data_IF_973991135905
#
_entry.id   IF_973991135905
#
_cell.length_a   1.000
_cell.length_b   1.000
_cell.length_c   1.000
_cell.angle_alpha   90.00
_cell.angle_beta   90.00
_cell.angle_gamma   90.00
#
_symmetry.space_group_name_H-M   'P 1'
#
loop_
_entity.id
_entity.type
_entity.pdbx_description
1 polymer ?
#
# COMPACT_ATOMS: atom_id res chain seq x y z
N UNK A 1 -2.26 -18.55 0.29
CA UNK A 1 -2.84 -18.96 -0.53
C UNK A 1 -3.82 -20.33 -0.09
N UNK A 2 -2.98 -21.32 1.04
CA UNK A 2 -3.81 -22.02 1.79
C UNK A 2 -5.34 -21.40 2.18
N UNK A 3 -5.67 -20.50 2.23
CA UNK A 3 -7.04 -19.56 2.43
C UNK A 3 -7.84 -19.64 1.31
N UNK A 4 -7.37 -19.60 0.23
CA UNK A 4 -7.94 -18.99 -0.99
C UNK A 4 -8.13 -18.14 -0.79
N UNK A 5 -7.18 -17.21 -1.02
CA UNK A 5 -7.18 -15.57 -1.09
C UNK A 5 -6.00 -15.40 -2.48
N UNK A 6 -6.80 -14.87 -3.43
CA UNK A 6 -6.37 -13.90 -4.41
C UNK A 6 -5.45 -13.03 -4.15
N UNK A 7 -4.05 -13.45 -4.41
CA UNK A 7 -3.65 -12.09 -4.51
C UNK A 7 -3.00 -11.34 -5.66
N UNK A 8 -2.82 -10.26 -5.66
CA UNK A 8 -2.09 -9.46 -7.01
C UNK A 8 -1.57 -8.32 -6.55
N UNK A 9 -0.23 -8.72 -6.97
CA UNK A 9 0.53 -7.33 -6.25
C UNK A 9 1.23 -6.51 -7.45
N UNK A 10 1.27 -5.37 -7.93
CA UNK A 10 1.30 -4.26 -9.11
C UNK A 10 2.22 -3.34 -8.56
N UNK A 11 3.32 -3.16 -8.17
CA UNK A 11 4.48 -1.81 -7.02
C UNK A 11 5.15 -1.95 -8.70
N UNK A 12 5.28 -0.44 -8.91
CA UNK A 12 6.20 0.08 -10.06
C UNK A 12 6.88 0.84 -9.29
N UNK A 13 8.17 0.93 -8.59
CA UNK A 13 8.91 1.57 -7.90
C UNK A 13 10.47 2.15 -8.68
N UNK A 14 10.84 3.34 -8.80
CA UNK A 14 12.19 2.92 -9.54
C UNK A 14 13.18 3.01 -8.23
N UNK A 15 14.41 2.34 -8.66
CA UNK A 15 15.31 2.65 -7.78
C UNK A 15 17.13 2.90 -8.05
N UNK A 16 17.30 3.87 -7.53
CA UNK A 16 17.13 4.27 -6.19
C UNK A 16 16.08 4.48 -6.21
N UNK A 17 15.14 4.89 -4.61
CA UNK A 17 14.27 5.93 -4.42
C UNK A 17 14.36 6.66 -3.18
N UNK A 18 13.54 7.69 -3.03
CA UNK A 18 13.68 8.68 -1.66
C UNK A 18 13.25 7.83 -0.39
N UNK A 19 12.58 6.59 -0.68
CA UNK A 19 11.87 5.83 0.38
C UNK A 19 12.96 4.80 0.84
N UNK A 20 12.89 4.84 1.99
CA UNK A 20 13.75 3.57 2.73
C UNK A 20 13.46 2.39 2.65
N UNK A 21 13.69 1.48 2.69
CA UNK A 21 13.62 -0.24 2.33
C UNK A 21 12.82 -0.11 3.96
N UNK A 22 12.93 -0.17 5.28
CA UNK A 22 12.51 -0.42 6.17
C UNK A 22 10.74 0.46 6.22
N UNK A 23 10.76 1.46 5.95
CA UNK A 23 9.33 2.28 5.92
C UNK A 23 8.10 1.78 5.03
N UNK A 24 9.26 1.25 3.51
CA UNK A 24 8.20 0.40 2.59
C UNK A 24 7.91 -1.30 3.38
N UNK A 25 8.53 -1.87 4.16
CA UNK A 25 8.70 -2.75 4.92
C UNK A 25 6.92 -2.17 5.78
N UNK A 26 7.24 -1.71 6.36
CA UNK A 26 6.59 -1.51 7.48
C UNK A 26 4.72 -0.99 6.97
N UNK A 27 4.52 -0.22 5.73
CA UNK A 27 3.56 -0.07 5.22
C UNK A 27 2.76 -1.43 4.86
N UNK A 28 3.65 -2.06 3.69
CA UNK A 28 3.31 -3.25 3.18
C UNK A 28 3.03 -4.24 4.07
N UNK A 29 3.70 -4.60 5.11
CA UNK A 29 3.31 -6.19 6.01
C UNK A 29 2.44 -5.42 6.81
N UNK A 30 2.06 -4.47 7.20
CA UNK A 30 0.97 -3.89 8.14
C UNK A 30 -0.11 -3.81 7.03
N UNK A 31 -0.51 -3.23 5.66
CA UNK A 31 -1.41 -3.27 5.04
C UNK A 31 -1.55 -4.73 4.33
N UNK A 32 -0.84 -5.51 4.11
CA UNK A 32 -1.09 -7.68 4.63
C UNK A 32 -1.32 -7.90 5.32
N UNK A 33 -1.28 -7.59 6.56
CA UNK A 33 -1.84 -7.93 7.80
C UNK A 33 -3.31 -7.87 7.84
N UNK A 34 -3.74 -6.58 7.65
CA UNK A 34 -4.89 -6.07 7.78
C UNK A 34 -5.55 -6.42 7.15
N UNK A 35 -5.55 -6.60 5.72
CA UNK A 35 -6.16 -7.15 4.37
C UNK A 35 -6.45 -8.47 4.84
N UNK A 36 -5.47 -9.28 5.49
CA UNK A 36 -5.16 -10.97 5.23
C UNK A 36 -6.24 -11.01 6.47
N UNK A 37 -6.78 -10.07 7.71
CA UNK A 37 -7.44 -10.05 8.72
C UNK A 37 -8.37 -10.03 8.30
N UNK A 38 -8.88 -9.41 7.24
CA UNK A 38 -10.26 -8.72 6.94
C UNK A 38 -10.65 -10.10 5.96
N UNK A 39 -9.57 -11.09 5.49
CA UNK A 39 -10.67 -11.65 4.33
C UNK A 39 -10.38 -13.04 5.32
N UNK A 40 -9.90 -13.03 6.47
CA UNK A 40 -10.13 -14.44 7.46
C UNK A 40 -11.59 -14.41 8.19
N UNK A 41 -11.87 -12.83 8.60
CA UNK A 41 -12.92 -13.11 9.25
C UNK A 41 -14.17 -12.78 8.03
N UNK A 42 -14.27 -13.42 6.62
CA UNK A 42 -15.52 -13.53 6.13
C UNK A 42 -15.80 -14.97 5.77
N UNK A 43 -16.76 -14.71 5.30
CA UNK A 43 -17.46 -16.69 5.17
C UNK A 43 -17.25 -17.46 4.58
N UNK A 44 -17.43 -18.67 4.95
CA UNK A 44 -17.00 -19.51 4.07
C UNK A 44 -17.33 -19.88 2.79
N UNK A 45 -16.75 -19.07 1.61
CA UNK A 45 -17.33 -19.73 0.35
C UNK A 45 -17.58 -18.23 -0.37
N UNK A 46 -16.79 -17.22 0.41
CA UNK A 46 -16.92 -15.55 -0.01
C UNK A 46 -15.99 -15.62 -0.95
N UNK A 47 -15.94 -15.00 -1.74
CA UNK A 47 -14.56 -14.30 -2.75
C UNK A 47 -13.69 -14.12 -2.10
N UNK A 48 -12.07 -13.57 -1.78
CA UNK A 48 -11.51 -13.54 -1.23
C UNK A 48 -9.83 -12.94 -1.63
N UNK A 49 -9.87 -11.90 -2.10
CA UNK A 49 -8.85 -10.95 -2.97
C UNK A 49 -8.25 -10.45 -2.40
N UNK A 50 -7.19 -9.96 -2.43
CA UNK A 50 -6.14 -8.43 -2.17
C UNK A 50 -5.61 -7.93 -3.34
N UNK A 51 -5.64 -6.36 -3.45
CA UNK A 51 -4.91 -6.08 -4.59
C UNK A 51 -4.25 -5.36 -4.11
N UNK A 52 -2.80 -5.14 -4.37
CA UNK A 52 -1.57 -4.21 -4.43
C UNK A 52 -1.58 -3.41 -5.45
N UNK A 53 -1.17 -2.21 -5.72
CA UNK A 53 -0.65 -1.46 -6.22
C UNK A 53 0.67 -0.39 -5.94
N UNK A 54 0.86 0.49 -7.03
CA UNK A 54 1.97 1.89 -6.50
C UNK A 54 2.47 1.96 -7.48
N UNK A 55 2.56 3.19 -7.83
CA UNK A 55 3.62 4.00 -8.91
C UNK A 55 3.86 5.34 -8.21
N UNK A 56 4.94 5.63 -9.14
CA UNK A 56 5.17 7.70 -8.65
C UNK A 56 4.98 7.79 -9.53
N UNK A 57 4.55 9.05 -9.80
CA UNK A 57 3.83 10.41 -10.58
C UNK A 57 4.13 11.61 -10.05
N UNK A 58 5.35 12.04 -10.90
CA UNK A 58 5.72 13.42 -10.02
C UNK A 58 6.77 12.81 -8.95
N UNK A 59 6.41 14.29 -8.27
CA UNK A 59 7.11 13.47 -6.78
C UNK A 59 6.33 12.62 -5.49
N UNK A 60 5.62 12.32 -5.89
CA UNK A 60 3.98 11.10 -5.51
C UNK A 60 4.55 10.08 -5.64
N UNK A 61 4.82 8.79 -4.64
CA UNK A 61 4.44 7.69 -4.52
C UNK A 61 3.04 7.44 -4.13
N UNK A 62 2.34 6.62 -5.44
CA UNK A 62 0.71 6.17 -4.51
C UNK A 62 0.80 5.11 -4.19
N UNK A 63 0.14 4.51 -3.31
CA UNK A 63 -0.04 3.20 -2.96
C UNK A 63 -1.48 2.88 -2.82
N UNK A 64 -2.00 1.51 -2.75
CA UNK A 64 -3.25 1.09 -3.06
C UNK A 64 -3.48 -0.04 -2.88
N UNK A 65 -4.27 -0.43 -1.49
CA UNK A 65 -4.03 -1.61 -1.21
C UNK A 65 -5.99 -2.38 -0.89
N UNK A 66 -6.30 -2.87 -2.16
CA UNK A 66 -7.89 -2.99 -2.39
C UNK A 66 -7.75 -4.77 -1.19
N UNK A 67 -9.06 -4.51 -0.62
CA UNK A 67 -9.16 -6.07 -0.36
C UNK A 67 -10.64 -6.43 -0.27
N UNK A 68 -11.32 -7.68 -0.41
CA UNK A 68 -12.54 -7.84 -0.07
C UNK A 68 -13.06 -7.77 1.54
N UNK A 69 -13.70 -7.62 1.96
CA UNK A 69 -13.92 -7.47 3.28
C UNK A 69 -15.67 -8.20 3.89
N UNK A 70 -15.89 -8.15 4.58
CA UNK A 70 -17.46 -8.66 5.90
C UNK A 70 -18.16 -7.57 4.60
N UNK A 71 -17.91 -6.19 4.92
CA UNK A 71 -18.70 -4.80 4.96
C UNK A 71 -19.39 -4.73 5.89
N UNK A 72 -18.99 -4.99 7.20
CA UNK A 72 -19.21 -4.74 8.90
C UNK A 72 -18.09 -3.90 9.29
N UNK A 73 -18.43 -3.43 10.37
CA UNK A 73 -17.64 -3.50 11.46
C UNK A 73 -16.22 -4.41 11.63
N UNK A 74 -15.74 -4.81 10.30
CA UNK A 74 -14.84 -5.60 9.93
C UNK A 74 -13.23 -5.93 10.12
N UNK A 75 -12.96 -3.97 10.13
CA UNK A 75 -11.44 -4.14 10.16
C UNK A 75 -11.18 -3.54 11.67
N UNK A 76 -10.63 -3.48 11.80
CA UNK A 76 -9.56 -2.50 12.92
C UNK A 76 -8.98 -1.64 12.95
N UNK A 77 -9.26 -0.63 13.36
CA UNK A 77 -8.35 0.81 13.51
C UNK A 77 -6.99 0.46 14.69
N UNK A 78 -6.26 -0.55 14.68
CA UNK A 78 -5.16 -0.39 15.18
C UNK A 78 -4.30 -0.41 15.66
N UNK A 79 -2.97 -0.89 15.65
CA UNK A 79 -1.84 -0.76 15.51
C UNK A 79 -0.96 -0.40 14.28
N UNK A 80 -1.92 -1.32 12.69
CA UNK A 80 -1.01 -2.05 11.75
C UNK A 80 -1.35 -0.06 10.63
N UNK A 81 -2.78 -0.01 11.34
CA UNK A 81 -3.22 0.99 10.33
C UNK A 81 -2.35 2.46 10.81
N UNK A 82 -2.15 2.53 12.07
CA UNK A 82 -1.53 3.91 12.74
C UNK A 82 -0.08 3.81 12.15
N UNK A 83 0.54 2.38 12.22
CA UNK A 83 1.91 2.28 11.95
C UNK A 83 2.31 3.01 10.48
N UNK A 84 1.40 2.72 9.39
CA UNK A 84 1.08 3.05 8.23
C UNK A 84 0.95 4.39 7.86
N UNK A 85 0.02 5.18 8.88
CA UNK A 85 0.13 6.51 8.70
C UNK A 85 0.98 7.38 9.35
N UNK A 86 2.12 7.16 10.14
CA UNK A 86 3.07 7.35 11.09
C UNK A 86 4.08 7.74 9.90
N UNK A 87 4.50 6.41 8.81
CA UNK A 87 5.39 6.62 7.64
C UNK A 87 4.94 7.61 6.83
N UNK A 88 3.63 7.27 6.38
CA UNK A 88 2.81 8.65 5.54
C UNK A 88 3.03 9.76 6.29
N UNK A 89 2.96 10.47 7.09
CA UNK A 89 3.43 11.82 7.64
C UNK A 89 4.91 11.67 7.85
N UNK A 90 5.49 10.92 7.97
CA UNK A 90 7.31 11.04 7.98
C UNK A 90 7.46 12.02 6.55
N UNK A 91 7.07 11.53 5.31
CA UNK A 91 7.15 11.54 4.06
C UNK A 91 6.02 12.50 3.37
N UNK A 92 5.60 13.29 4.84
CA UNK A 92 4.88 14.45 4.13
C UNK A 92 3.42 14.21 3.27
N UNK A 93 3.01 13.13 3.68
CA UNK A 93 1.88 12.57 2.82
C UNK A 93 0.82 12.25 3.89
N UNK A 94 -0.08 11.00 3.39
CA UNK A 94 -1.32 11.11 4.29
C UNK A 94 -1.62 9.46 3.55
N UNK A 95 -2.57 9.40 4.25
CA UNK A 95 -3.18 7.80 4.61
C UNK A 95 -4.78 8.14 4.35
N UNK A 96 -5.53 7.44 4.04
CA UNK A 96 -7.18 7.32 3.87
C UNK A 96 -7.47 6.00 3.50
N UNK A 97 -8.60 5.81 4.26
CA UNK A 97 -9.09 4.48 4.36
C UNK A 97 -10.54 4.32 3.50
N UNK A 98 -11.34 4.29 2.48
CA UNK A 98 -12.49 3.72 2.46
C UNK A 98 -12.98 2.95 2.16
N UNK A 99 -14.06 2.48 2.86
CA UNK A 99 -14.75 1.08 2.26
C UNK A 99 -16.03 1.56 1.19
N UNK A 100 -16.34 0.33 0.66
CA UNK A 100 -17.40 0.46 -0.37
C UNK A 100 -18.63 -0.63 -0.30
N UNK A 101 -19.41 -1.27 0.10
CA UNK A 101 -19.75 -2.75 -0.12
C UNK A 101 -18.71 -3.37 0.28
N UNK A 102 -18.80 -4.18 -0.08
CA UNK A 102 -17.50 -5.67 0.83
C UNK A 102 -16.21 -5.75 -0.14
N UNK A 103 -15.92 -3.80 -0.07
CA UNK A 103 -13.93 -3.95 -0.48
C UNK A 103 -13.79 -2.71 0.52
N UNK A 104 -12.65 -3.03 0.60
CA UNK A 104 -11.98 -2.02 1.80
C UNK A 104 -10.50 -1.58 0.99
N UNK A 105 -10.81 -0.14 0.99
CA UNK A 105 -9.35 0.61 0.54
C UNK A 105 -8.84 1.44 0.76
N UNK A 106 -7.61 0.71 0.95
CA UNK A 106 -6.32 1.48 1.80
C UNK A 106 -5.61 2.54 0.66
N UNK A 107 -5.07 3.91 0.91
CA UNK A 107 -4.72 4.79 0.19
C UNK A 107 -3.37 5.19 0.66
N UNK A 108 -2.74 5.23 0.57
CA UNK A 108 -1.18 6.02 1.08
C UNK A 108 -0.41 6.58 0.08
N UNK A 109 -0.29 8.25 0.12
CA UNK A 109 0.20 8.93 -0.32
C UNK A 109 1.81 9.40 0.22
N UNK A 110 2.82 9.61 -0.31
CA UNK A 110 3.85 9.62 0.17
C UNK A 110 5.26 10.63 -0.93
N UNK A 111 5.44 11.14 -0.57
CA UNK A 111 5.71 12.66 -0.98
C UNK A 111 7.63 12.68 -1.02
N UNK A 112 8.21 12.23 -2.34
CA UNK A 112 9.95 11.48 -2.16
C UNK A 112 10.25 12.49 -3.30
N UNK A 113 10.37 13.69 -3.17
CA UNK A 113 11.56 14.20 -3.90
C UNK A 113 12.16 13.62 -4.42
N UNK A 114 13.22 13.08 -3.59
CA UNK A 114 14.44 12.37 -4.18
C UNK A 114 14.14 11.29 -5.38
N UNK A 115 13.14 10.89 -5.66
CA UNK A 115 13.06 9.95 -6.79
C UNK A 115 13.33 10.56 -7.90
N UNK A 116 12.64 11.96 -7.65
CA UNK A 116 12.71 12.27 -9.22
C UNK A 116 14.56 12.94 -9.20
N UNK A 117 15.12 13.65 -8.64
CA UNK A 117 16.63 13.81 -8.70
C UNK A 117 17.19 12.23 -8.88
N UNK A 118 16.69 11.52 -8.18
CA UNK A 118 17.84 9.86 -8.96
C UNK A 118 17.41 9.84 -9.99
N UNK A 119 16.06 9.88 -10.68
CA UNK A 119 15.98 9.53 -12.13
C UNK A 119 16.60 10.62 -12.95
N UNK A 120 16.95 12.02 -12.95
CA UNK A 120 17.18 13.08 -13.29
C UNK A 120 19.02 12.76 -13.72
N UNK A 121 19.57 12.43 -12.56
CA UNK A 121 20.73 12.13 -12.40
C UNK A 121 21.45 11.01 -13.53
N UNK A 122 20.45 9.77 -13.07
CA UNK A 122 20.34 8.55 -14.08
C UNK A 122 20.46 8.85 -15.27
N UNK A 123 19.31 9.72 -15.99
CA UNK A 123 19.37 10.03 -17.09
C UNK A 123 20.29 10.35 -17.79
N UNK A 124 21.14 11.69 -17.14
CA UNK A 124 22.22 12.58 -17.37
C UNK A 124 23.58 11.53 -17.38
N UNK A 125 23.82 10.58 -16.69
CA UNK A 125 24.83 9.71 -16.86
C UNK A 125 24.91 8.62 -17.49
N UNK A 126 23.59 8.27 -18.16
CA UNK A 126 23.45 7.38 -19.45
C UNK A 126 23.02 8.03 -20.59
N UNK A 127 23.22 9.58 -20.99
CA UNK A 127 22.92 10.07 -22.23
C UNK A 127 21.55 10.26 -22.09
N UNK A 128 20.50 10.06 -21.19
CA UNK A 128 19.38 10.24 -21.78
C UNK A 128 18.65 11.58 -21.70
#
# INVERSE_FOLDING_TARGET
KSMGIDVCCSLLLPYPCGLRDIDLGIILSNALDNAIHACKTMEAGAERYIRISGRIQGDFLMMEVENSYQGKDGFQKGTGLSNIKRVAEKYNGAMSVKTQGKVFLLHVLLIIPQCQENIALWKEKNGQ
#
